data_IF_146554018560
#
_entry.id   IF_146554018560
#
_cell.length_a   1.000
_cell.length_b   1.000
_cell.length_c   1.000
_cell.angle_alpha   90.00
_cell.angle_beta   90.00
_cell.angle_gamma   90.00
#
_symmetry.space_group_name_H-M   'P 1'
#
loop_
_entity.id
_entity.type
_entity.pdbx_description
1 polymer ?
#
# COMPACT_ATOMS: atom_id res chain seq x y z
N UNK A 1 8.65 -10.67 9.17
CA UNK A 1 7.71 -9.29 8.13
C UNK A 1 6.72 -9.79 8.25
N UNK A 2 5.58 -9.13 8.77
CA UNK A 2 4.26 -9.02 8.95
C UNK A 2 3.78 -9.10 7.41
N UNK A 3 2.18 -9.89 7.09
CA UNK A 3 1.85 -10.35 6.04
C UNK A 3 0.03 -9.93 6.10
N UNK A 4 -0.25 -8.79 5.16
CA UNK A 4 -0.89 -8.49 5.23
C UNK A 4 -2.21 -9.05 3.88
N UNK A 5 -3.07 -9.25 4.22
CA UNK A 5 -3.72 -10.26 3.05
C UNK A 5 -4.90 -9.74 2.81
N UNK A 6 -5.16 -9.04 1.50
CA UNK A 6 -6.79 -8.68 1.16
C UNK A 6 -7.07 -9.48 0.12
N UNK A 7 -8.59 -8.85 0.60
CA UNK A 7 -9.40 -9.61 -0.70
C UNK A 7 -10.26 -8.51 -1.89
N UNK A 8 -9.80 -8.67 -2.77
CA UNK A 8 -9.97 -7.46 -3.62
C UNK A 8 -10.90 -7.90 -5.13
N UNK A 9 -11.98 -8.05 -5.00
CA UNK A 9 -12.99 -8.52 -5.64
C UNK A 9 -13.27 -9.57 -6.01
N UNK A 10 -12.62 -10.71 -5.18
CA UNK A 10 -13.01 -12.09 -4.93
C UNK A 10 -11.43 -12.35 -5.39
N UNK A 11 -10.05 -11.89 -5.66
CA UNK A 11 -9.02 -12.16 -5.67
C UNK A 11 -8.08 -11.48 -4.03
N UNK A 12 -7.38 -12.96 -3.88
CA UNK A 12 -6.65 -13.23 -2.36
C UNK A 12 -5.20 -11.96 -3.30
N UNK A 13 -4.91 -11.05 -2.19
CA UNK A 13 -3.05 -10.34 -2.70
C UNK A 13 -2.83 -10.32 -1.14
N UNK A 14 -1.76 -10.75 -1.63
CA UNK A 14 -1.02 -10.46 -0.14
C UNK A 14 0.40 -9.65 -0.04
N UNK A 15 0.49 -8.85 1.01
CA UNK A 15 1.31 -7.69 0.80
C UNK A 15 2.11 -7.59 2.39
N UNK A 16 3.44 -7.37 2.09
CA UNK A 16 4.46 -7.89 2.77
C UNK A 16 5.41 -6.28 3.14
N UNK A 17 4.50 -5.37 3.59
CA UNK A 17 4.79 -3.91 3.55
C UNK A 17 6.67 -3.72 4.82
N UNK A 18 6.77 -2.33 4.00
CA UNK A 18 8.28 -3.05 5.24
C UNK A 18 8.61 -0.97 5.02
N UNK A 19 9.39 -0.80 6.09
CA UNK A 19 9.26 0.97 6.48
C UNK A 19 10.29 1.59 5.69
N UNK A 20 11.14 0.53 4.56
CA UNK A 20 12.03 1.00 3.88
C UNK A 20 11.14 2.07 2.38
N UNK A 21 10.36 0.49 2.34
CA UNK A 21 9.10 0.83 0.89
C UNK A 21 8.00 1.72 1.45
N UNK A 22 7.18 2.03 2.50
CA UNK A 22 6.70 3.10 2.90
C UNK A 22 7.02 4.21 3.17
N UNK A 23 8.80 4.66 3.55
CA UNK A 23 9.12 5.72 3.61
C UNK A 23 9.46 5.98 2.22
N UNK A 24 9.98 5.52 1.38
CA UNK A 24 10.46 5.90 -0.09
C UNK A 24 8.75 6.22 -0.85
N UNK A 25 7.62 6.06 -0.64
CA UNK A 25 6.21 5.75 -0.86
C UNK A 25 5.93 7.69 -0.36
N UNK A 26 6.44 7.78 0.84
CA UNK A 26 5.85 9.17 1.48
C UNK A 26 6.73 10.30 0.93
N UNK A 27 7.90 9.84 0.41
CA UNK A 27 8.79 10.84 -0.25
C UNK A 27 8.82 11.29 -1.58
N UNK A 28 8.30 10.07 -2.20
CA UNK A 28 8.22 10.24 -3.47
C UNK A 28 6.54 10.52 -4.23
N UNK A 29 5.30 11.20 -2.98
CA UNK A 29 4.80 11.71 -2.94
C UNK A 29 4.61 13.14 -3.15
N UNK A 30 3.86 13.62 -4.41
CA UNK A 30 3.93 15.39 -5.12
C UNK A 30 2.59 15.58 -4.64
N UNK A 31 2.58 16.69 -4.78
CA UNK A 31 1.20 17.55 -4.78
C UNK A 31 0.13 16.96 -5.63
N UNK A 32 0.69 17.28 -7.24
CA UNK A 32 0.46 16.70 -8.44
C UNK A 32 0.44 15.10 -9.08
N UNK A 33 1.16 14.46 -8.44
CA UNK A 33 1.68 12.86 -8.52
C UNK A 33 1.51 12.40 -7.49
N UNK A 34 0.00 11.37 -7.32
CA UNK A 34 -0.31 10.44 -6.39
C UNK A 34 0.04 9.05 -6.68
N UNK A 35 -0.68 8.77 -8.19
CA UNK A 35 -0.85 7.30 -8.75
C UNK A 35 0.25 6.56 -8.90
N UNK A 36 1.79 7.36 -9.45
CA UNK A 36 3.22 6.64 -9.91
C UNK A 36 3.35 6.02 -8.70
N UNK A 37 3.65 7.28 -7.25
CA UNK A 37 4.18 6.01 -5.94
C UNK A 37 3.20 5.70 -5.52
N UNK A 38 2.17 5.37 -5.75
CA UNK A 38 1.12 4.42 -4.90
C UNK A 38 1.33 3.28 -6.02
N UNK A 39 1.43 2.85 -7.40
CA UNK A 39 1.57 1.68 -7.94
C UNK A 39 3.06 1.64 -7.73
N UNK A 40 3.97 2.00 -7.29
CA UNK A 40 5.51 1.98 -7.06
C UNK A 40 5.68 0.97 -5.44
N UNK A 41 5.16 1.73 -4.77
CA UNK A 41 4.84 1.03 -3.61
C UNK A 41 4.09 -0.25 -3.58
N UNK A 42 2.86 -0.36 -4.00
CA UNK A 42 2.71 -2.03 -3.74
C UNK A 42 3.20 -2.97 -4.49
N UNK A 43 3.26 -2.48 -5.83
CA UNK A 43 5.07 -3.24 -6.59
C UNK A 43 6.00 -3.62 -5.60
N UNK A 44 6.71 -3.00 -4.59
CA UNK A 44 7.56 -3.04 -4.10
C UNK A 44 7.06 -3.91 -2.92
N UNK A 45 6.07 -4.15 -2.18
CA UNK A 45 5.46 -5.05 -1.27
C UNK A 45 4.66 -5.79 -1.54
N UNK A 46 4.12 -6.25 -2.90
CA UNK A 46 3.73 -7.25 -2.91
C UNK A 46 4.63 -8.63 -2.87
N UNK A 47 3.79 -9.63 -2.22
CA UNK A 47 4.26 -10.72 -2.61
C UNK A 47 4.73 -11.28 -3.53
N UNK A 48 5.45 -12.23 -4.04
CA UNK A 48 6.35 -12.92 -5.10
C UNK A 48 4.23 -13.31 -6.09
N UNK A 49 3.78 -14.24 -5.07
CA UNK A 49 2.69 -14.88 -5.61
C UNK A 49 1.44 -14.20 -5.87
N UNK A 50 1.29 -12.83 -5.75
CA UNK A 50 0.27 -12.18 -6.11
C UNK A 50 0.65 -10.84 -6.70
N UNK A 51 1.70 -11.13 -7.56
CA UNK A 51 1.98 -10.15 -8.18
C UNK A 51 1.28 -10.07 -10.10
N UNK A 52 0.89 -11.20 -10.20
CA UNK A 52 -0.05 -11.00 -11.21
C UNK A 52 -1.72 -10.52 -11.29
N UNK A 53 -2.10 -10.98 -10.00
CA UNK A 53 -3.33 -10.40 -9.05
C UNK A 53 -3.49 -9.47 -9.46
N UNK A 54 -2.49 -8.48 -8.37
CA UNK A 54 -2.49 -6.53 -8.48
C UNK A 54 -1.86 -6.41 -9.84
N UNK A 55 -1.38 -7.10 -10.65
CA UNK A 55 -1.22 -6.25 -11.83
C UNK A 55 -2.75 -5.78 -12.68
N UNK A 56 -3.56 -7.04 -12.78
CA UNK A 56 -4.79 -7.33 -13.29
C UNK A 56 -5.72 -5.93 -12.66
N UNK A 57 -5.57 -6.47 -10.97
CA UNK A 57 -6.27 -4.81 -10.28
C UNK A 57 -5.67 -3.77 -10.90
N UNK A 58 -4.17 -3.52 -11.25
CA UNK A 58 -3.96 -2.36 -10.82
C UNK A 58 -4.03 -1.20 -12.25
N UNK A 59 -5.14 -2.26 -13.14
CA UNK A 59 -5.68 -1.58 -14.81
C UNK A 59 -6.88 -0.52 -14.30
N UNK A 60 -7.58 -1.19 -13.01
CA UNK A 60 -8.64 -0.40 -12.76
C UNK A 60 -8.11 0.70 -12.39
N UNK A 61 -8.56 2.23 -12.40
CA UNK A 61 -8.66 3.70 -12.05
C UNK A 61 -8.84 3.72 -10.79
N UNK A 62 -8.04 4.34 -10.22
CA UNK A 62 -7.85 4.58 -8.81
C UNK A 62 -7.78 3.79 -7.66
N UNK A 63 -7.47 2.53 -8.12
CA UNK A 63 -6.95 1.03 -7.56
C UNK A 63 -6.22 1.16 -6.65
N UNK A 64 -4.79 1.55 -6.69
CA UNK A 64 -3.35 1.91 -6.18
C UNK A 64 -3.74 2.55 -4.82
N UNK A 65 -4.70 3.60 -5.18
CA UNK A 65 -4.42 4.68 -4.00
C UNK A 65 -5.80 4.11 -2.74
N UNK A 66 -6.70 3.12 -3.91
CA UNK A 66 -7.43 2.49 -2.75
C UNK A 66 -6.65 1.70 -1.96
N UNK A 67 -5.73 0.49 -2.34
CA UNK A 67 -5.18 -0.65 -1.91
C UNK A 67 -4.30 0.25 -1.05
N UNK A 68 -3.07 1.26 -1.20
CA UNK A 68 -2.48 1.64 -0.81
C UNK A 68 -3.20 2.51 0.64
N UNK A 69 -3.97 2.90 0.91
CA UNK A 69 -4.70 3.54 1.96
C UNK A 69 -5.21 2.02 3.12
N UNK A 70 -5.58 0.93 2.43
CA UNK A 70 -5.95 -0.17 3.34
C UNK A 70 -5.14 -0.39 3.75
N UNK A 71 -3.88 -1.13 3.12
CA UNK A 71 -2.38 -1.58 3.85
C UNK A 71 -2.15 -0.55 4.48
N UNK A 72 -2.41 0.60 4.45
CA UNK A 72 -1.52 1.48 5.33
C UNK A 72 -2.04 1.71 6.63
N UNK A 73 -3.19 1.66 6.52
CA UNK A 73 -4.05 1.81 7.93
C UNK A 73 -4.06 0.71 9.09
N UNK A 74 -3.68 -0.62 8.29
CA UNK A 74 -3.18 -1.72 8.60
C UNK A 74 -1.36 -1.10 9.38
N UNK A 75 -0.77 -1.02 8.34
CA UNK A 75 0.72 -1.15 8.53
C UNK A 75 1.47 -0.44 9.39
N UNK A 76 0.38 1.06 9.16
CA UNK A 76 1.33 2.60 9.91
C UNK A 76 -0.22 3.02 10.42
N UNK A 77 -1.08 2.58 11.39
CA UNK A 77 -2.13 2.70 11.87
C UNK A 77 -1.80 4.45 12.79
N UNK A 78 -2.57 5.48 12.48
CA UNK A 78 -2.37 6.88 13.19
C UNK A 78 -1.63 6.65 14.81
N UNK A 79 -0.88 7.83 15.09
CA UNK A 79 -0.41 7.29 16.84
C UNK A 79 -1.67 8.26 17.48
N UNK A 80 -1.79 7.97 18.49
CA UNK A 80 -2.28 8.78 19.53
C UNK A 80 -1.48 9.08 20.00
N UNK A 81 -1.78 10.80 20.36
CA UNK A 81 -0.82 11.75 20.57
C UNK A 81 -1.80 12.32 22.14
N UNK A 82 -0.86 12.02 23.30
CA UNK A 82 -1.80 13.22 24.39
C UNK A 82 -0.82 13.93 24.72
N UNK A 83 -1.01 15.30 25.36
CA UNK A 83 -0.09 16.19 25.91
C UNK A 83 -0.38 16.34 27.25
N UNK A 84 0.58 15.45 28.07
CA UNK A 84 0.48 15.31 29.89
C UNK A 84 0.82 16.79 30.43
N UNK A 85 0.42 17.20 31.51
CA UNK A 85 1.01 18.45 32.56
C UNK A 85 0.76 18.11 33.74
#
# INVERSE_FOLDING_TARGET
>A
MEKIKLCVCGTDIIFEPNQTAYNKFINEMAMDNKVAPAHNYLTRIVATESKEALAEILKRPGAALQLVSKVNDIYAPELEIEVKN
#
